data_IF_523075036373
#
_entry.id   IF_523075036373
#
_cell.length_a   1.000
_cell.length_b   1.000
_cell.length_c   1.000
_cell.angle_alpha   90.00
_cell.angle_beta   90.00
_cell.angle_gamma   90.00
#
_symmetry.space_group_name_H-M   'P 1'
#
loop_
_entity.id
_entity.type
_entity.pdbx_description
1 polymer ?
#
# COMPACT_ATOMS: atom_id res chain seq x y z
N UNK A 1 10.19 -21.50 -21.95
CA UNK A 1 10.31 -22.61 -22.24
C UNK A 1 11.07 -22.49 -23.74
N UNK A 2 9.98 -22.01 -24.66
CA UNK A 2 10.18 -21.99 -26.19
C UNK A 2 11.46 -21.25 -26.46
N UNK A 3 12.19 -20.04 -26.17
CA UNK A 3 12.90 -19.55 -25.63
C UNK A 3 14.50 -20.35 -25.96
N UNK A 4 14.65 -21.40 -24.59
CA UNK A 4 15.71 -22.12 -24.47
C UNK A 4 16.39 -22.61 -25.73
N UNK A 5 15.28 -22.92 -26.78
CA UNK A 5 15.86 -23.79 -27.78
C UNK A 5 16.85 -23.22 -28.72
N UNK A 6 16.61 -22.09 -28.59
CA UNK A 6 17.21 -20.74 -29.40
C UNK A 6 18.95 -20.32 -29.20
N UNK A 7 19.03 -20.56 -28.30
CA UNK A 7 20.25 -20.13 -27.65
C UNK A 7 21.80 -21.42 -27.24
N UNK A 8 22.75 -21.07 -28.25
CA UNK A 8 23.80 -22.12 -27.95
C UNK A 8 24.64 -21.77 -26.66
N UNK A 9 24.68 -20.28 -26.05
CA UNK A 9 25.44 -20.08 -24.64
C UNK A 9 24.22 -20.41 -23.37
N UNK A 10 24.63 -21.36 -22.32
CA UNK A 10 23.40 -21.31 -21.26
C UNK A 10 22.95 -20.25 -20.94
N UNK A 11 24.46 -19.34 -20.63
CA UNK A 11 24.10 -17.96 -19.48
C UNK A 11 23.26 -17.19 -20.50
N UNK A 12 23.34 -16.91 -21.90
CA UNK A 12 22.76 -16.27 -22.71
C UNK A 12 20.70 -16.78 -22.44
N UNK A 13 20.65 -17.80 -23.21
CA UNK A 13 19.67 -18.76 -22.80
C UNK A 13 18.54 -18.25 -21.67
N UNK A 14 19.32 -18.33 -20.44
CA UNK A 14 18.82 -18.21 -19.27
C UNK A 14 18.72 -16.71 -19.11
N UNK A 15 19.32 -16.02 -19.58
CA UNK A 15 19.23 -14.39 -19.36
C UNK A 15 18.25 -14.07 -19.97
N UNK A 16 17.90 -14.53 -21.68
CA UNK A 16 17.05 -14.45 -22.36
C UNK A 16 15.68 -14.65 -21.71
N UNK A 17 15.42 -15.92 -20.97
CA UNK A 17 14.35 -16.62 -20.60
C UNK A 17 13.55 -15.28 -19.54
N UNK A 18 14.91 -14.82 -19.08
CA UNK A 18 14.15 -13.87 -17.51
C UNK A 18 13.85 -12.63 -18.17
N UNK A 19 14.33 -11.99 -19.23
CA UNK A 19 13.62 -11.00 -20.50
C UNK A 19 12.14 -11.27 -20.77
N UNK A 20 12.57 -11.92 -21.35
CA UNK A 20 11.00 -12.85 -22.67
C UNK A 20 10.23 -12.69 -21.25
N UNK A 21 9.99 -14.04 -20.22
CA UNK A 21 9.57 -14.04 -19.65
C UNK A 21 8.83 -12.74 -18.43
N UNK A 22 7.27 -12.72 -18.19
CA UNK A 22 6.59 -12.05 -17.45
C UNK A 22 6.65 -12.27 -15.88
N UNK A 23 5.75 -13.58 -15.84
CA UNK A 23 5.82 -14.70 -14.98
C UNK A 23 5.67 -15.74 -14.68
N UNK A 24 6.25 -16.19 -13.81
CA UNK A 24 5.84 -17.70 -13.63
C UNK A 24 5.17 -18.23 -12.60
N UNK A 25 3.90 -19.40 -11.88
CA UNK A 25 3.49 -19.74 -11.46
C UNK A 25 3.94 -21.14 -10.66
N UNK A 26 4.15 -21.63 -9.92
CA UNK A 26 4.07 -22.78 -9.15
C UNK A 26 3.54 -23.39 -8.13
N UNK A 27 2.74 -24.64 -7.99
CA UNK A 27 2.47 -24.96 -6.69
C UNK A 27 3.58 -26.16 -5.86
N UNK A 28 3.60 -26.17 -4.90
CA UNK A 28 4.57 -27.20 -4.74
C UNK A 28 3.96 -27.33 -2.68
N UNK A 29 4.53 -28.75 -2.19
CA UNK A 29 4.95 -28.87 -0.51
C UNK A 29 6.07 -28.67 -0.67
N UNK A 30 5.93 -28.24 0.81
CA UNK A 30 7.66 -28.36 1.76
C UNK A 30 7.10 -28.42 2.60
N UNK A 31 7.99 -29.61 3.18
CA UNK A 31 8.23 -30.12 4.67
C UNK A 31 9.59 -29.89 5.20
N UNK A 32 9.43 -29.00 6.92
CA UNK A 32 10.34 -29.16 7.79
C UNK A 32 9.43 -28.75 8.86
N UNK A 33 10.37 -29.75 9.70
CA UNK A 33 9.87 -28.83 11.75
C UNK A 33 8.82 -29.68 11.82
N UNK A 34 8.62 -31.33 10.84
CA UNK A 34 7.99 -31.90 10.97
C UNK A 34 6.75 -31.59 10.25
N UNK A 35 6.20 -30.45 10.15
CA UNK A 35 4.85 -30.20 9.20
C UNK A 35 5.12 -30.13 7.84
N UNK A 36 3.88 -30.15 7.56
CA UNK A 36 3.68 -29.97 5.40
C UNK A 36 2.94 -28.63 5.10
N UNK A 37 3.61 -27.87 4.30
CA UNK A 37 3.15 -26.63 4.00
C UNK A 37 2.81 -26.87 1.90
N UNK A 38 1.41 -26.49 2.29
CA UNK A 38 0.95 -26.58 0.63
C UNK A 38 1.25 -24.73 0.19
N UNK A 39 2.15 -24.53 -0.90
CA UNK A 39 2.69 -23.63 -0.73
C UNK A 39 2.54 -23.05 -2.48
N UNK A 40 1.64 -22.10 -2.72
CA UNK A 40 1.58 -21.45 -4.07
C UNK A 40 2.03 -20.23 -4.49
N UNK A 41 2.84 -19.95 -5.26
CA UNK A 41 4.15 -18.69 -6.24
C UNK A 41 3.48 -18.54 -7.26
N UNK A 42 3.58 -16.93 -7.25
CA UNK A 42 3.76 -16.39 -8.11
C UNK A 42 5.12 -15.52 -8.11
N UNK A 43 6.03 -15.86 -9.89
CA UNK A 43 7.45 -15.06 -9.53
C UNK A 43 7.35 -14.55 -10.67
N UNK A 44 7.66 -12.75 -10.20
CA UNK A 44 7.17 -11.74 -11.16
C UNK A 44 9.08 -11.58 -11.81
N UNK A 45 9.05 -11.08 -12.74
CA UNK A 45 10.13 -10.75 -13.89
C UNK A 45 10.43 -9.66 -13.72
N UNK A 46 10.46 -8.91 -12.94
CA UNK A 46 10.49 -7.28 -13.06
C UNK A 46 11.63 -6.73 -13.96
N UNK A 47 12.92 -7.46 -14.06
CA UNK A 47 13.62 -6.65 -14.81
C UNK A 47 12.79 -7.08 -16.30
N UNK A 48 12.16 -7.47 -16.95
CA UNK A 48 10.93 -7.40 -17.91
C UNK A 48 10.79 -6.00 -18.15
N UNK A 49 10.93 -5.02 -19.14
CA UNK A 49 10.28 -3.42 -19.49
C UNK A 49 8.80 -3.84 -19.61
N UNK A 50 8.20 -4.73 -19.83
CA UNK A 50 7.17 -4.95 -20.14
C UNK A 50 6.42 -5.15 -18.94
N UNK A 51 6.67 -5.52 -18.16
CA UNK A 51 6.12 -6.20 -16.82
C UNK A 51 5.77 -4.51 -15.83
N UNK A 52 4.62 -4.60 -15.21
CA UNK A 52 4.41 -3.34 -14.53
C UNK A 52 3.88 -3.94 -13.05
N UNK A 53 3.74 -2.73 -12.53
CA UNK A 53 2.86 -2.79 -10.84
C UNK A 53 1.86 -1.87 -10.95
N UNK A 54 0.91 -2.34 -10.10
CA UNK A 54 -0.16 -1.17 -9.47
C UNK A 54 -1.11 -1.54 -8.27
N UNK A 55 -1.02 -0.56 -7.71
CA UNK A 55 -2.02 -1.52 -6.46
C UNK A 55 -3.25 -0.77 -6.61
N UNK A 56 -4.30 -1.80 -6.71
CA UNK A 56 -5.98 -1.58 -6.92
C UNK A 56 -6.28 -1.56 -5.57
N UNK A 57 -7.64 -0.98 -5.52
CA UNK A 57 -8.37 -0.51 -4.69
C UNK A 57 -9.90 -0.62 -4.47
N UNK A 58 -10.92 -1.14 -4.07
CA UNK A 58 -11.85 -1.85 -3.76
C UNK A 58 -12.77 -0.81 -4.75
N UNK A 59 -13.42 -0.62 -6.14
CA UNK A 59 -14.07 -0.16 -6.79
C UNK A 59 -13.83 1.13 -7.55
N UNK A 60 -12.48 1.71 -7.38
CA UNK A 60 -11.55 2.57 -7.59
C UNK A 60 -12.13 3.82 -6.74
N UNK A 61 -12.38 3.02 -5.29
CA UNK A 61 -12.72 4.16 -3.75
C UNK A 61 -11.94 3.43 -2.40
N UNK A 62 -11.33 4.31 -1.81
CA UNK A 62 -10.98 4.00 -0.37
C UNK A 62 -12.13 3.79 0.25
N UNK A 63 -11.88 2.65 0.91
CA UNK A 63 -12.65 2.52 2.09
C UNK A 63 -14.01 1.40 1.47
N UNK A 64 -13.55 0.93 -0.27
CA UNK A 64 -14.76 0.03 -0.86
C UNK A 64 -14.28 -0.87 -0.52
N UNK A 65 -14.54 -2.41 -1.16
CA UNK A 65 -14.11 -3.64 -1.60
C UNK A 65 -14.40 -4.20 -2.58
N UNK A 66 -13.70 -5.12 -3.28
CA UNK A 66 -14.00 -6.01 -4.23
C UNK A 66 -13.59 -7.13 -4.41
N UNK A 67 -14.03 -8.18 -4.92
CA UNK A 67 -13.58 -9.31 -5.37
C UNK A 67 -11.90 -9.35 -5.80
N UNK A 68 -10.77 -10.01 -5.62
CA UNK A 68 -9.60 -10.23 -6.27
C UNK A 68 -9.64 -10.31 -7.88
N UNK A 69 -10.54 -10.90 -7.85
CA UNK A 69 -10.92 -11.55 -9.19
C UNK A 69 -11.14 -10.59 -10.33
N UNK A 70 -12.30 -9.98 -9.76
CA UNK A 70 -12.90 -8.44 -10.18
C UNK A 70 -11.62 -7.27 -10.64
N UNK A 71 -11.09 -6.58 -9.19
CA UNK A 71 -9.77 -6.11 -9.69
C UNK A 71 -8.53 -6.74 -10.39
N UNK A 72 -8.53 -7.58 -10.76
CA UNK A 72 -7.43 -8.48 -11.56
C UNK A 72 -8.01 -7.95 -12.91
N UNK A 73 -9.32 -9.01 -13.01
CA UNK A 73 -10.02 -9.23 -15.03
C UNK A 73 -10.35 -7.34 -15.23
N UNK A 74 -10.60 -6.51 -14.68
CA UNK A 74 -11.18 -4.90 -14.95
C UNK A 74 -9.39 -4.36 -14.97
N UNK A 75 -8.77 -4.39 -14.39
CA UNK A 75 -7.13 -4.06 -14.82
C UNK A 75 -6.31 -4.78 -15.79
N UNK A 76 -6.79 -5.87 -16.33
CA UNK A 76 -5.83 -6.99 -17.06
C UNK A 76 -5.03 -7.38 -17.02
N UNK A 77 -4.87 -7.60 -15.26
CA UNK A 77 -3.36 -8.10 -14.81
C UNK A 77 -3.28 -9.34 -15.36
N UNK A 78 -1.93 -9.85 -14.98
CA UNK A 78 -1.08 -10.96 -15.19
C UNK A 78 -0.60 -11.86 -14.20
N UNK A 79 -1.02 -11.21 -12.93
CA UNK A 79 -1.30 -11.75 -11.40
C UNK A 79 -1.69 -10.51 -10.81
N UNK A 80 -2.06 -11.23 -9.93
CA UNK A 80 -2.54 -10.24 -8.61
C UNK A 80 -2.56 -11.03 -7.38
N UNK A 81 -2.36 -10.72 -5.81
CA UNK A 81 -2.21 -11.10 -4.77
C UNK A 81 -2.89 -9.70 -4.00
N UNK A 82 -3.72 -10.14 -2.58
CA UNK A 82 -4.15 -9.62 -1.82
C UNK A 82 -3.78 -8.72 -1.47
N UNK A 83 -3.97 -7.44 -0.48
CA UNK A 83 -3.10 -7.03 -0.35
C UNK A 83 -2.67 -6.49 1.47
N UNK A 84 -2.73 -5.22 1.62
CA UNK A 84 -2.90 -4.78 2.99
C UNK A 84 -4.10 -5.21 4.04
N UNK A 85 -3.48 -5.00 5.42
CA UNK A 85 -4.76 -5.19 6.12
C UNK A 85 -6.24 -4.57 6.06
N UNK A 86 -7.26 -4.40 6.55
CA UNK A 86 -8.21 -3.69 6.31
C UNK A 86 -9.58 -4.46 7.42
N UNK A 87 -10.49 -3.25 7.86
CA UNK A 87 -11.74 -3.36 8.58
C UNK A 87 -12.57 -4.17 7.81
N UNK A 88 -12.51 -5.40 7.67
CA UNK A 88 -13.62 -6.53 6.85
C UNK A 88 -14.57 -6.93 7.85
N UNK A 89 -14.32 -6.63 9.23
CA UNK A 89 -15.73 -7.53 9.84
C UNK A 89 -16.69 -5.76 9.91
N UNK A 90 -16.80 -4.96 9.67
CA UNK A 90 -17.40 -3.72 10.22
C UNK A 90 -18.82 -3.97 8.76
N UNK A 91 -19.53 -3.34 9.62
CA UNK A 91 -20.78 -4.10 8.73
C UNK A 91 -21.32 -3.00 7.63
N UNK A 92 -20.88 -2.10 7.82
CA UNK A 92 -21.19 -1.13 6.49
C UNK A 92 -19.95 -0.34 5.91
N UNK A 93 -19.90 -0.01 4.99
CA UNK A 93 -18.44 1.08 4.56
C UNK A 93 -18.72 2.19 4.67
N UNK A 94 -17.83 2.86 5.24
CA UNK A 94 -16.22 2.07 4.58
C UNK A 94 -15.60 1.06 5.35
N UNK A 95 -14.66 0.79 4.75
CA UNK A 95 -14.30 -0.74 5.55
C UNK A 95 -12.48 0.14 5.18
N UNK A 96 -12.39 -0.11 5.89
CA UNK A 96 -10.89 1.43 5.90
C UNK A 96 -9.62 0.46 6.17
N UNK A 97 -8.52 0.46 5.22
CA UNK A 97 -7.38 -0.45 5.07
C UNK A 97 -6.84 0.39 6.13
N UNK A 98 -6.08 -0.60 6.76
CA UNK A 98 -5.09 -0.39 8.02
C UNK A 98 -3.61 -0.63 7.97
N UNK A 99 -3.18 0.13 6.49
CA UNK A 99 -1.86 0.10 6.51
C UNK A 99 -1.98 1.54 5.38
N UNK A 100 -0.75 2.09 5.28
CA UNK A 100 -0.39 3.51 4.41
C UNK A 100 0.15 2.77 2.89
N UNK A 101 -0.71 3.51 1.93
CA UNK A 101 -0.92 2.99 0.56
C UNK A 101 -0.43 4.61 -0.44
N UNK A 102 0.68 4.17 -1.09
CA UNK A 102 1.05 5.08 -2.36
C UNK A 102 0.33 3.87 -3.63
N UNK A 103 -0.37 5.34 -4.24
CA UNK A 103 -1.44 5.10 -5.53
C UNK A 103 -1.10 6.28 -6.41
N UNK A 104 -0.62 5.27 -7.85
CA UNK A 104 -0.05 6.47 -9.01
C UNK A 104 0.80 7.85 -8.10
N UNK A 105 1.99 7.02 -7.32
CA UNK A 105 2.79 8.03 -7.50
C UNK A 105 2.66 9.08 -5.89
N UNK A 106 1.64 9.01 -5.19
CA UNK A 106 1.24 9.75 -4.42
C UNK A 106 0.67 8.90 -3.41
N UNK A 107 1.04 9.40 -1.90
CA UNK A 107 0.31 8.79 -0.82
C UNK A 107 -1.02 9.36 -0.51
N UNK A 108 -2.09 7.87 -0.67
CA UNK A 108 -3.49 8.37 -1.52
C UNK A 108 -4.52 7.28 0.21
N UNK A 109 -3.45 6.62 1.15
CA UNK A 109 -3.81 6.61 2.68
C UNK A 109 -2.43 6.34 3.18
N UNK A 110 -2.95 7.14 4.79
CA UNK A 110 -2.03 7.42 5.61
C UNK A 110 -2.47 7.11 6.69
N UNK A 111 -2.01 5.99 7.60
CA UNK A 111 -2.53 5.43 9.01
C UNK A 111 -1.74 6.24 10.28
N UNK A 112 -0.60 6.92 10.16
CA UNK A 112 0.51 6.49 10.67
C UNK A 112 1.36 7.57 10.26
N UNK A 113 1.25 8.75 10.73
CA UNK A 113 1.55 9.69 10.47
C UNK A 113 3.56 9.76 10.96
N UNK A 114 4.65 9.71 10.39
CA UNK A 114 6.16 9.57 10.93
C UNK A 114 6.34 8.35 11.76
N UNK A 115 5.56 7.63 11.24
CA UNK A 115 5.67 6.28 12.22
C UNK A 115 6.39 5.24 11.15
N UNK A 116 7.89 4.70 11.23
CA UNK A 116 8.19 3.61 10.88
C UNK A 116 6.96 2.42 10.17
N UNK A 117 6.89 2.07 8.72
CA UNK A 117 6.80 0.44 8.64
C UNK A 117 6.96 -0.11 8.01
N UNK A 118 6.86 -1.46 8.07
CA UNK A 118 7.15 -2.42 6.79
C UNK A 118 6.53 -2.45 5.81
N UNK A 119 6.89 -2.11 4.72
CA UNK A 119 6.53 -1.35 3.62
C UNK A 119 7.08 -2.03 2.05
N UNK A 120 6.32 -2.65 1.27
CA UNK A 120 6.26 -3.03 0.20
C UNK A 120 6.33 -2.05 -1.00
N UNK A 121 7.54 -1.25 -1.87
CA UNK A 121 7.13 -0.41 -2.99
C UNK A 121 7.48 -0.48 -4.20
N UNK A 122 7.03 0.19 -5.34
CA UNK A 122 7.78 -0.23 -6.44
C UNK A 122 7.94 1.36 -7.38
N UNK A 123 8.96 0.98 -8.38
CA UNK A 123 8.97 2.52 -8.99
C UNK A 123 8.26 1.23 -10.40
N UNK A 124 8.17 2.58 -11.62
CA UNK A 124 7.68 2.80 -13.25
C UNK A 124 8.68 2.15 -13.92
N UNK A 125 9.90 2.19 -13.25
CA UNK A 125 11.21 1.46 -14.16
C UNK A 125 11.38 -0.25 -13.72
N UNK A 126 10.79 -0.64 -12.96
CA UNK A 126 10.96 -2.17 -12.42
C UNK A 126 11.67 -2.08 -11.15
N UNK A 127 12.42 -0.98 -10.72
CA UNK A 127 12.76 -1.22 -9.09
C UNK A 127 11.60 -0.91 -8.03
N UNK A 128 12.20 -2.37 -6.93
CA UNK A 128 11.43 -2.28 -5.97
C UNK A 128 11.87 -2.31 -4.95
N UNK A 129 11.37 -2.05 -3.26
CA UNK A 129 12.15 -2.54 -2.41
C UNK A 129 10.99 -2.92 -1.23
N UNK A 130 11.61 -3.53 -0.23
CA UNK A 130 10.87 -4.11 1.23
C UNK A 130 11.55 -3.20 1.90
N UNK A 131 11.10 -2.35 3.05
CA UNK A 131 11.72 -1.54 3.84
C UNK A 131 10.85 -0.94 4.76
N UNK A 132 11.86 -0.58 5.85
CA UNK A 132 11.01 -0.04 7.11
C UNK A 132 11.04 1.48 6.67
N UNK A 133 9.53 2.41 6.37
CA UNK A 133 9.65 3.38 5.99
C UNK A 133 8.78 4.37 6.88
N UNK A 134 8.83 5.56 7.15
CA UNK A 134 8.09 6.37 7.65
C UNK A 134 7.94 7.64 6.53
N UNK A 135 6.18 7.81 6.44
CA UNK A 135 5.70 8.71 5.34
C UNK A 135 5.11 10.36 6.35
N UNK A 136 5.02 11.12 5.82
CA UNK A 136 4.18 12.13 5.82
C UNK A 136 4.26 13.15 5.04
N UNK A 137 3.19 13.71 5.00
CA UNK A 137 2.75 15.01 4.13
C UNK A 137 3.09 16.41 5.29
N UNK A 138 3.83 17.04 4.06
CA UNK A 138 4.08 18.48 4.09
C UNK A 138 3.62 19.93 3.52
N UNK A 139 2.54 20.25 4.29
CA UNK A 139 1.77 21.51 3.87
C UNK A 139 2.06 22.75 3.57
N UNK A 140 2.50 23.65 2.14
CA UNK A 140 2.79 24.52 1.81
C UNK A 140 1.96 25.83 2.09
N UNK A 141 1.87 26.98 2.49
CA UNK A 141 1.95 28.10 1.68
C UNK A 141 2.51 28.68 0.39
N UNK A 142 1.55 28.65 -0.44
CA UNK A 142 2.26 29.23 -1.35
C UNK A 142 2.04 30.56 -1.99
N UNK A 143 0.65 31.00 -1.34
CA UNK A 143 0.33 32.87 -1.59
C UNK A 143 -0.73 32.55 -0.20
N UNK A 144 -0.31 33.94 0.39
CA UNK A 144 -1.32 33.90 1.34
C UNK A 144 -2.77 34.56 0.83
N UNK A 145 -3.90 34.69 1.42
CA UNK A 145 -4.99 35.67 1.25
C UNK A 145 -4.54 37.36 1.58
N UNK A 146 -4.84 37.95 1.44
CA UNK A 146 -4.49 39.39 1.46
C UNK A 146 -4.59 39.67 3.27
N UNK A 147 -5.84 38.88 3.94
CA UNK A 147 -5.94 39.29 5.53
C UNK A 147 -5.24 38.16 6.30
N UNK A 148 -4.17 37.56 5.80
CA UNK A 148 -3.49 36.27 6.57
C UNK A 148 -1.97 37.20 6.85
N UNK A 149 -2.05 36.74 8.04
CA UNK A 149 -0.70 37.21 8.76
C UNK A 149 0.56 36.45 7.82
N UNK A 150 1.48 36.99 7.58
CA UNK A 150 3.09 36.93 6.41
C UNK A 150 3.68 36.00 7.46
N UNK A 151 3.72 35.46 8.25
CA UNK A 151 4.16 34.98 9.57
C UNK A 151 4.07 33.27 9.07
N UNK A 152 2.57 33.09 8.78
CA UNK A 152 1.81 31.74 8.65
C UNK A 152 2.71 31.27 7.27
N UNK A 153 3.23 31.68 6.38
CA UNK A 153 3.50 31.38 5.38
C UNK A 153 4.95 30.42 5.68
N UNK A 154 5.62 30.72 6.43
CA UNK A 154 7.03 29.69 7.31
C UNK A 154 6.74 28.65 7.70
N UNK A 155 5.57 28.43 8.20
CA UNK A 155 5.00 27.38 9.16
C UNK A 155 5.19 26.46 8.58
N UNK A 156 4.01 26.56 7.56
CA UNK A 156 3.18 25.06 7.01
C UNK A 156 2.24 24.69 7.30
N UNK A 157 1.87 23.23 6.68
CA UNK A 157 0.63 22.96 7.54
C UNK A 157 0.93 21.02 7.50
N UNK A 158 0.31 20.57 8.02
CA UNK A 158 0.52 19.05 8.10
C UNK A 158 -0.64 18.58 7.88
N UNK A 159 -0.21 17.49 7.87
CA UNK A 159 -2.05 16.26 7.55
C UNK A 159 -1.86 15.27 8.11
N UNK A 160 -2.62 14.27 9.12
CA UNK A 160 -2.33 13.45 10.22
C UNK A 160 -2.88 11.98 9.37
N UNK A 161 -4.01 11.96 8.90
CA UNK A 161 -4.57 11.03 8.19
C UNK A 161 -4.87 11.28 7.07
N UNK A 162 -4.72 10.60 5.79
CA UNK A 162 -5.26 10.99 4.35
C UNK A 162 -6.35 9.34 3.89
N UNK A 163 -7.40 10.10 3.68
CA UNK A 163 -8.77 9.21 3.04
C UNK A 163 -9.01 8.02 3.91
N UNK A 164 -9.17 8.67 5.41
CA UNK A 164 -9.32 8.17 6.27
C UNK A 164 -10.68 8.30 7.30
N UNK A 165 -11.50 7.63 7.78
CA UNK A 165 -12.31 7.95 8.59
C UNK A 165 -11.75 8.45 10.01
N UNK A 166 -12.53 9.61 10.24
CA UNK A 166 -12.37 10.27 11.56
C UNK A 166 -12.49 8.73 12.59
N UNK A 167 -12.07 9.37 13.55
CA UNK A 167 -12.00 8.15 14.76
C UNK A 167 -13.11 8.88 15.40
N UNK A 168 -14.67 8.43 15.93
CA UNK A 168 -14.98 9.35 16.79
C UNK A 168 -14.50 9.40 18.45
N UNK A 169 -14.40 8.23 19.06
CA UNK A 169 -13.82 8.22 20.26
C UNK A 169 -12.50 9.19 20.78
N UNK A 170 -11.90 9.65 19.66
CA UNK A 170 -10.86 10.35 20.22
C UNK A 170 -10.92 12.34 19.90
N UNK A 171 -10.64 12.53 21.60
CA UNK A 171 -10.88 13.97 21.92
C UNK A 171 -9.92 14.84 21.17
N UNK A 172 -9.03 13.89 20.53
CA UNK A 172 -8.02 14.64 20.60
C UNK A 172 -7.61 15.24 18.60
N UNK A 173 -7.74 16.42 18.50
CA UNK A 173 -8.13 16.50 17.06
C UNK A 173 -7.25 16.29 16.45
N UNK A 174 -7.43 16.33 15.04
CA UNK A 174 -6.69 16.18 13.83
C UNK A 174 -6.73 17.15 12.77
N UNK A 175 -6.04 17.05 11.46
CA UNK A 175 -6.23 17.77 9.77
C UNK A 175 -5.97 16.36 9.26
N UNK A 176 -7.08 16.11 8.52
CA UNK A 176 -7.14 15.05 7.59
C UNK A 176 -7.42 15.61 5.81
N UNK A 177 -6.50 14.89 5.06
CA UNK A 177 -6.80 15.12 3.90
C UNK A 177 -7.75 14.17 3.34
N UNK A 178 -8.65 14.38 2.38
CA UNK A 178 -9.52 13.60 1.33
C UNK A 178 -9.32 14.14 -0.10
N UNK A 179 -9.27 12.85 -0.78
CA UNK A 179 -8.72 13.14 -2.21
C UNK A 179 -9.83 12.25 -2.77
N UNK A 180 -9.90 12.80 -4.32
CA UNK A 180 -10.89 12.26 -5.13
C UNK A 180 -10.55 10.49 -4.93
N UNK A 181 -9.20 10.01 -4.61
CA UNK A 181 -9.84 8.43 -3.99
C UNK A 181 -10.58 8.32 -3.48
N UNK A 182 -10.63 8.70 -2.40
CA UNK A 182 -11.96 8.60 -1.57
C UNK A 182 -13.40 8.45 -2.26
N UNK A 183 -13.71 8.99 -3.36
CA UNK A 183 -14.83 8.93 -3.83
C UNK A 183 -14.60 10.18 -3.75
N UNK A 184 -16.49 10.41 -4.20
CA UNK A 184 -17.30 12.02 -4.21
C UNK A 184 -17.37 12.72 -2.84
N UNK A 185 -17.43 12.28 -2.01
CA UNK A 185 -17.73 13.27 -0.64
C UNK A 185 -16.66 12.63 0.39
N UNK A 186 -16.63 13.08 1.67
CA UNK A 186 -15.56 12.89 2.29
C UNK A 186 -16.05 11.43 2.97
N UNK A 187 -17.25 11.74 3.57
CA UNK A 187 -17.75 10.45 4.85
C UNK A 187 -17.16 10.73 6.09
N UNK A 188 -16.79 12.12 6.43
CA UNK A 188 -16.23 12.58 7.95
C UNK A 188 -17.52 13.10 8.56
N UNK A 189 -17.83 12.52 9.25
CA UNK A 189 -19.19 13.29 10.62
C UNK A 189 -17.91 13.64 11.80
N UNK A 190 -17.56 14.60 11.95
CA UNK A 190 -16.79 14.62 12.89
C UNK A 190 -17.06 16.36 13.11
N UNK A 191 -18.00 17.02 12.49
CA UNK A 191 -18.47 18.36 12.68
C UNK A 191 -17.07 19.61 12.69
N UNK A 192 -16.36 18.90 11.40
CA UNK A 192 -14.89 20.04 11.09
C UNK A 192 -15.41 20.35 10.37
N UNK A 193 -14.35 21.22 10.33
CA UNK A 193 -13.93 22.46 9.34
C UNK A 193 -13.60 21.63 8.25
N UNK A 194 -14.16 22.20 7.18
CA UNK A 194 -13.62 21.37 5.25
C UNK A 194 -13.13 22.42 4.75
N UNK A 195 -12.27 22.67 4.13
CA UNK A 195 -10.96 23.45 3.27
C UNK A 195 -11.39 22.78 1.79
N UNK A 196 -12.42 23.21 1.34
CA UNK A 196 -12.09 23.14 -0.15
C UNK A 196 -11.27 23.44 -0.98
N UNK A 197 -10.09 22.75 -1.94
CA UNK A 197 -9.15 22.96 -2.67
C UNK A 197 -9.16 22.90 -4.23
N UNK A 198 -9.50 23.34 -4.93
CA UNK A 198 -9.60 23.49 -6.29
C UNK A 198 -8.36 24.24 -6.93
N UNK A 199 -7.69 23.48 -7.73
CA UNK A 199 -6.53 23.88 -8.46
C UNK A 199 -5.63 24.80 -7.81
N UNK A 200 -5.17 24.69 -6.35
CA UNK A 200 -4.19 24.79 -5.22
C UNK A 200 -5.26 26.02 -4.61
N UNK A 201 -6.06 26.03 -5.07
CA UNK A 201 -6.65 27.57 -4.36
C UNK A 201 -7.70 26.94 -3.33
N UNK A 202 -7.53 27.52 -2.34
CA UNK A 202 -8.85 27.64 -1.60
C UNK A 202 -9.95 28.36 -1.64
N UNK A 203 -11.14 27.54 -2.01
CA UNK A 203 -12.63 27.92 -3.10
C UNK A 203 -13.29 28.61 -2.03
N UNK A 204 -13.46 27.22 -0.70
CA UNK A 204 -14.57 27.37 0.05
C UNK A 204 -14.09 27.08 1.22
N UNK A 205 -14.94 27.20 2.31
CA UNK A 205 -14.69 26.64 3.97
C UNK A 205 -16.27 26.43 4.32
N UNK A 206 -16.26 25.18 4.53
CA UNK A 206 -17.74 24.70 4.69
C UNK A 206 -17.36 23.96 6.27
N UNK A 207 -18.22 24.44 7.60
CA UNK A 207 -18.27 23.56 9.00
C UNK A 207 -19.83 22.50 8.35
N UNK A 208 -19.30 21.18 8.89
CA UNK A 208 -20.41 20.08 8.80
C UNK A 208 -19.95 19.18 8.61
N UNK A 209 -20.73 18.07 8.10
CA UNK A 209 -20.49 16.71 7.99
C UNK A 209 -20.22 16.51 6.48
N UNK A 210 -19.78 15.57 6.14
CA UNK A 210 -19.98 14.82 4.31
C UNK A 210 -19.88 16.13 3.68
N UNK A 211 -18.55 16.35 3.18
CA UNK A 211 -18.89 17.66 2.63
C UNK A 211 -17.93 16.65 1.11
N UNK A 212 -18.54 17.45 -0.20
CA UNK A 212 -18.02 16.88 -1.34
C UNK A 212 -16.62 17.50 -2.09
N UNK A 213 -16.51 16.27 -2.35
CA UNK A 213 -14.61 16.20 -2.81
C UNK A 213 -14.82 16.56 -4.19
N UNK A 214 -14.18 17.91 -4.58
CA UNK A 214 -13.27 18.49 -5.79
C UNK A 214 -12.88 17.27 -6.74
N UNK A 215 -13.35 17.30 -7.93
CA UNK A 215 -12.24 16.22 -8.91
C UNK A 215 -10.85 16.53 -9.16
N UNK A 216 -10.73 18.45 -8.98
CA UNK A 216 -9.54 18.96 -9.50
C UNK A 216 -8.89 19.35 -8.04
N UNK A 217 -9.06 18.50 -7.09
CA UNK A 217 -8.37 19.10 -5.55
C UNK A 217 -8.61 18.35 -4.70
N UNK A 218 -8.80 18.56 -3.45
CA UNK A 218 -9.24 17.93 -1.89
C UNK A 218 -9.84 18.60 -1.18
N UNK A 219 -9.90 18.05 -0.29
CA UNK A 219 -10.47 18.71 0.86
C UNK A 219 -9.96 18.52 2.31
N UNK A 220 -9.39 19.67 3.44
CA UNK A 220 -8.66 19.64 4.26
C UNK A 220 -9.55 19.27 5.47
N UNK A 221 -10.00 18.84 5.98
CA UNK A 221 -10.86 18.38 7.31
C UNK A 221 -10.09 18.56 8.43
N UNK A 222 -10.26 19.69 9.23
CA UNK A 222 -10.25 20.50 10.70
C UNK A 222 -11.00 19.76 11.83
N UNK A 223 -10.69 19.23 12.73
CA UNK A 223 -11.25 18.73 13.86
C UNK A 223 -10.50 18.38 15.11
N UNK A 224 -11.99 18.44 16.14
CA UNK A 224 -10.87 18.69 17.71
C UNK A 224 -10.36 19.77 18.20
N UNK A 225 -8.98 19.97 18.82
CA UNK A 225 -8.44 20.61 18.90
C UNK A 225 -7.77 21.24 18.25
N UNK A 226 -7.57 20.70 16.78
CA UNK A 226 -6.89 21.44 15.66
C UNK A 226 -7.54 22.05 15.55
N UNK A 227 -8.83 22.60 15.23
CA UNK A 227 -9.66 24.08 15.01
C UNK A 227 -9.15 25.15 15.31
N UNK A 228 -8.25 24.91 16.10
CA UNK A 228 -7.23 26.74 16.19
C UNK A 228 -6.59 26.84 15.13
N UNK A 229 -5.96 26.25 13.93
CA UNK A 229 -5.24 26.41 12.99
C UNK A 229 -6.64 26.30 11.70
N UNK A 230 -8.01 26.27 12.11
CA UNK A 230 -8.53 26.69 10.80
C UNK A 230 -8.69 28.27 10.08
N UNK A 231 -8.39 29.25 11.00
CA UNK A 231 -8.23 30.52 10.57
C UNK A 231 -6.85 30.76 9.42
N UNK A 232 -6.28 29.82 9.19
CA UNK A 232 -4.87 29.68 8.39
C UNK A 232 -5.45 29.47 6.96
N UNK A 233 -6.47 29.16 6.45
CA UNK A 233 -6.79 28.19 5.43
C UNK A 233 -8.41 29.55 4.99
N UNK A 234 -7.99 30.36 4.42
CA UNK A 234 -8.93 31.71 3.60
C UNK A 234 -9.08 31.41 2.10
N UNK A 235 -10.65 31.18 1.68
CA UNK A 235 -10.61 31.27 0.12
C UNK A 235 -9.95 32.24 -0.32
N UNK A 236 -9.16 32.08 -0.88
CA UNK A 236 -8.17 32.76 -1.86
C UNK A 236 -6.23 32.50 -1.50
N UNK A 237 -6.68 31.50 -0.54
CA UNK A 237 -5.37 31.23 -0.27
C UNK A 237 -4.61 29.92 -0.94
N UNK A 238 -3.68 30.37 -1.78
CA UNK A 238 -2.71 29.36 -2.48
C UNK A 238 -1.80 28.29 -2.22
N UNK A 239 -2.38 26.81 -1.70
CA UNK A 239 -1.81 25.99 -1.13
C UNK A 239 -1.16 24.92 -2.05
N UNK A 240 0.30 24.22 -1.29
CA UNK A 240 0.51 22.83 -2.10
C UNK A 240 0.91 21.81 -0.92
N UNK A 241 1.07 20.61 -1.30
CA UNK A 241 1.62 19.19 -0.18
C UNK A 241 2.20 18.71 -0.85
N UNK A 242 3.44 18.19 -0.32
CA UNK A 242 4.72 17.40 -1.01
C UNK A 242 4.68 15.98 0.28
N UNK A 243 4.95 15.03 -0.73
CA UNK A 243 5.10 13.42 0.38
C UNK A 243 6.32 13.74 0.59
N UNK A 244 6.76 13.49 1.62
CA UNK A 244 7.74 12.90 2.79
C UNK A 244 8.30 11.56 2.99
N UNK A 245 9.65 10.90 2.46
CA UNK A 245 9.82 9.76 3.00
C UNK A 245 10.87 9.63 4.04
N UNK A 246 10.95 8.42 4.92
CA UNK A 246 12.17 8.31 5.68
C UNK A 246 12.47 6.79 5.84
N UNK A 247 13.74 6.75 5.35
CA UNK A 247 14.10 5.09 4.87
C UNK A 247 14.90 4.62 6.45
N UNK A 248 14.70 4.22 7.12
CA UNK A 248 15.17 3.45 8.46
C UNK A 248 15.54 2.39 7.95
N UNK A 249 15.52 1.45 7.28
CA UNK A 249 16.23 0.72 6.16
C UNK A 249 15.44 0.21 5.01
N UNK A 250 16.42 -0.01 4.05
CA UNK A 250 15.74 -0.03 2.95
C UNK A 250 16.53 0.93 1.96
N UNK A 251 16.39 1.07 -0.07
CA UNK A 251 17.10 1.99 -0.58
C UNK A 251 16.15 3.46 -0.77
N UNK A 252 16.99 4.51 -0.08
CA UNK A 252 16.46 6.07 -0.08
C UNK A 252 16.28 6.31 -1.65
N UNK A 253 16.92 5.76 -2.72
CA UNK A 253 16.80 6.14 -4.00
C UNK A 253 15.39 5.66 -4.89
N UNK A 254 14.43 5.13 -3.72
CA UNK A 254 13.01 4.58 -4.64
C UNK A 254 12.33 5.30 -3.45
N UNK A 255 12.41 5.69 -2.37
CA UNK A 255 11.25 6.36 -1.78
C UNK A 255 11.38 8.00 -1.59
N UNK A 256 10.93 8.37 -2.80
CA UNK A 256 10.69 9.75 -3.29
C UNK A 256 9.85 9.90 -3.88
N UNK A 257 8.97 11.58 -3.79
CA UNK A 257 8.03 11.79 -4.27
C UNK A 257 8.38 12.17 -6.02
N UNK A 258 7.98 11.50 -7.14
CA UNK A 258 8.06 11.61 -8.70
C UNK A 258 9.19 10.28 -8.56
N UNK A 259 9.67 9.57 -7.79
CA UNK A 259 9.87 7.74 -8.13
C UNK A 259 9.25 6.48 -8.06
N UNK A 260 9.17 7.34 -6.96
CA UNK A 260 7.86 5.79 -6.06
C UNK A 260 6.63 6.02 -6.65
N UNK A 261 6.24 4.94 -7.28
CA UNK A 261 4.91 4.31 -8.21
C UNK A 261 4.11 4.13 -7.30
N UNK A 262 4.18 3.13 -6.67
CA UNK A 262 3.08 2.56 -5.86
C UNK A 262 3.64 1.94 -4.59
N UNK A 263 3.09 1.54 -3.18
CA UNK A 263 3.28 1.08 -2.16
C UNK A 263 2.21 0.44 -1.62
N UNK A 264 2.82 -0.45 -0.29
CA UNK A 264 1.66 -0.72 0.98
C UNK A 264 2.35 -1.29 1.97
N UNK A 265 2.21 -0.91 3.07
CA UNK A 265 2.96 -1.00 4.09
C UNK A 265 1.36 -2.22 4.59
N UNK A 266 2.56 -3.10 5.55
CA UNK A 266 2.04 -4.27 6.04
C UNK A 266 3.18 -4.85 7.53
N UNK A 267 3.20 -6.32 7.28
CA UNK A 267 3.90 -6.69 8.65
C UNK A 267 3.19 -8.34 9.05
N UNK A 268 4.14 -8.53 10.16
CA UNK A 268 5.56 -8.57 10.17
C UNK A 268 6.17 -8.45 9.26
N UNK A 269 7.58 -7.26 8.78
CA UNK A 269 9.02 -8.19 8.39
C UNK A 269 8.91 -9.84 8.69
N UNK A 270 9.68 -10.35 7.85
CA UNK A 270 9.62 -11.75 7.34
C UNK A 270 11.06 -12.20 7.80
N UNK A 271 11.97 -11.56 6.98
CA UNK A 271 13.68 -11.78 5.88
C UNK A 271 13.82 -10.24 5.79
N UNK A 272 15.75 -9.91 6.51
CA UNK A 272 16.32 -9.11 6.14
C UNK A 272 17.27 -9.36 5.63
N UNK A 273 17.78 -9.13 4.38
CA UNK A 273 18.98 -8.94 3.64
C UNK A 273 19.20 -10.73 3.88
N UNK A 274 18.36 -11.52 3.50
CA UNK A 274 18.39 -12.88 3.03
C UNK A 274 18.98 -13.50 4.69
N UNK A 275 18.34 -12.85 5.75
CA UNK A 275 18.32 -13.66 6.99
C UNK A 275 16.62 -13.44 7.80
N UNK A 276 16.69 -14.45 8.31
CA UNK A 276 15.10 -14.53 9.20
C UNK A 276 15.38 -13.50 9.84
N UNK A 277 14.40 -12.57 10.05
CA UNK A 277 14.53 -11.15 11.12
C UNK A 277 12.71 -11.09 12.12
N UNK A 278 11.76 -12.45 11.59
CA UNK A 278 10.62 -12.38 12.04
C UNK A 278 10.57 -11.77 13.37
N UNK A 279 9.94 -10.37 13.82
CA UNK A 279 9.95 -10.26 15.44
C UNK A 279 8.46 -9.21 15.45
N UNK A 280 6.92 -10.15 15.41
CA UNK A 280 6.09 -8.92 15.23
C UNK A 280 5.63 -8.32 16.46
N UNK A 281 6.40 -8.34 17.92
CA UNK A 281 5.79 -7.52 18.75
C UNK A 281 6.88 -6.49 18.70
N UNK A 282 8.15 -6.32 18.25
CA UNK A 282 9.11 -4.66 17.56
C UNK A 282 8.32 -4.29 16.96
N UNK A 283 7.41 -4.64 16.33
CA UNK A 283 6.24 -3.65 14.61
C UNK A 283 4.71 -3.78 15.43
N UNK A 284 4.86 -3.66 16.68
CA UNK A 284 3.57 -3.57 17.18
C UNK A 284 2.60 -4.74 16.95
N UNK A 285 2.79 -5.97 16.59
CA UNK A 285 2.04 -7.20 16.21
C UNK A 285 1.86 -7.54 17.30
N UNK A 286 0.54 -7.54 18.41
CA UNK A 286 0.19 -8.76 19.84
C UNK A 286 -0.89 -9.20 18.96
N UNK A 287 -1.62 -9.23 17.89
CA UNK A 287 -2.93 -10.20 18.06
C UNK A 287 -2.45 -11.47 17.71
N UNK A 288 -3.19 -12.95 18.68
CA UNK A 288 -2.29 -13.77 18.53
C UNK A 288 -2.73 -14.81 16.98
N UNK A 289 -3.44 -13.89 16.10
CA UNK A 289 -3.80 -14.35 14.75
C UNK A 289 -2.31 -14.14 13.48
N UNK A 290 -1.54 -13.38 14.13
CA UNK A 290 -0.78 -12.76 13.23
C UNK A 290 0.50 -13.27 14.36
N UNK A 291 0.95 -13.96 15.51
CA UNK A 291 1.70 -13.97 16.63
C UNK A 291 2.10 -15.22 16.84
N UNK A 292 0.75 -15.98 17.17
CA UNK A 292 0.70 -17.38 17.42
C UNK A 292 0.15 -18.26 16.91
N UNK A 293 -1.17 -18.33 15.81
CA UNK A 293 -1.86 -18.96 15.00
C UNK A 293 -1.41 -19.21 14.27
N UNK A 294 -1.34 -20.66 13.51
CA UNK A 294 -1.26 -21.53 12.34
C UNK A 294 -2.32 -20.80 11.32
N UNK A 295 -2.60 -20.14 10.17
CA UNK A 295 -4.08 -19.79 9.16
C UNK A 295 -3.07 -20.01 8.11
N UNK A 296 -4.19 -19.39 7.04
CA UNK A 296 -3.74 -18.46 5.98
C UNK A 296 -2.81 -17.80 5.86
N UNK A 297 -2.24 -17.56 5.26
CA UNK A 297 -0.79 -16.73 4.79
C UNK A 297 -0.75 -16.27 3.29
N UNK A 298 -0.29 -14.83 3.45
CA UNK A 298 0.11 -14.05 2.34
C UNK A 298 1.79 -13.23 2.32
N UNK A 299 1.97 -13.64 1.70
CA UNK A 299 3.30 -12.76 1.49
C UNK A 299 3.81 -12.27 0.64
N UNK A 300 5.26 -11.23 0.63
CA UNK A 300 5.91 -10.63 -0.63
C UNK A 300 6.69 -10.96 -0.14
N UNK A 301 7.67 -11.38 -1.33
CA UNK A 301 9.40 -11.20 -1.56
C UNK A 301 9.83 -10.89 -2.38
N UNK A 302 11.14 -10.21 -2.13
CA UNK A 302 12.18 -9.77 -3.52
C UNK A 302 13.70 -10.77 -3.85
N UNK A 303 13.91 -11.13 -4.57
CA UNK A 303 15.40 -11.66 -4.67
C UNK A 303 16.09 -10.49 -4.96
N UNK A 304 17.76 -11.30 -4.84
CA UNK A 304 18.46 -10.34 -5.38
C UNK A 304 18.52 -10.03 -6.66
N UNK A 305 18.13 -10.97 -7.75
CA UNK A 305 18.10 -10.63 -9.32
C UNK A 305 16.97 -9.94 -10.11
N UNK A 306 16.11 -9.65 -8.66
CA UNK A 306 14.62 -8.49 -8.95
C UNK A 306 13.33 -9.15 -9.45
N UNK A 307 13.46 -10.29 -8.73
CA UNK A 307 12.29 -11.18 -9.13
C UNK A 307 11.28 -10.66 -8.09
N UNK A 308 9.86 -10.52 -7.62
CA UNK A 308 8.95 -10.73 -6.88
C UNK A 308 8.24 -11.92 -6.61
N UNK A 309 8.26 -12.36 -5.63
CA UNK A 309 7.69 -13.49 -4.98
C UNK A 309 5.80 -13.05 -4.69
N UNK A 310 5.15 -13.64 -4.94
CA UNK A 310 3.81 -13.16 -4.67
C UNK A 310 3.00 -14.69 -4.07
N UNK A 311 2.99 -15.00 -2.40
CA UNK A 311 3.09 -16.44 -2.24
C UNK A 311 1.80 -16.63 -1.38
N UNK A 312 1.27 -17.76 -1.50
CA UNK A 312 -0.05 -18.01 -0.63
C UNK A 312 0.12 -18.95 0.26
N UNK A 313 0.06 -19.50 1.50
CA UNK A 313 0.24 -20.35 1.90
C UNK A 313 -1.17 -21.35 2.99
N UNK A 314 -1.54 -22.14 2.96
CA UNK A 314 -3.08 -22.78 3.07
C UNK A 314 -3.23 -22.79 4.33
N UNK A 315 -1.78 -22.74 5.71
CA UNK A 315 -1.87 -22.76 7.18
C UNK A 315 -0.47 -23.09 7.36
N UNK A 316 0.13 -21.86 7.83
CA UNK A 316 1.34 -21.60 8.47
C UNK A 316 1.14 -20.87 9.52
N UNK A 317 2.29 -20.48 11.04
CA UNK A 317 2.55 -19.55 11.73
C UNK A 317 3.54 -18.85 10.56
N UNK A 318 3.70 -17.46 11.64
CA UNK A 318 4.13 -16.33 10.88
C UNK A 318 5.94 -16.83 11.02
N UNK A 319 6.77 -17.61 11.85
CA UNK A 319 7.52 -17.79 11.67
C UNK A 319 7.98 -19.40 10.29
N UNK A 320 7.05 -20.18 10.48
CA UNK A 320 6.99 -21.31 9.15
C UNK A 320 6.75 -19.75 8.18
N UNK A 321 6.36 -18.89 7.60
CA UNK A 321 5.99 -18.38 6.36
C UNK A 321 7.58 -17.41 6.21
N UNK A 322 8.13 -17.24 7.49
CA UNK A 322 9.81 -16.66 6.92
C UNK A 322 10.68 -17.48 6.35
N UNK A 323 10.69 -19.46 7.49
CA UNK A 323 11.08 -20.72 6.39
C UNK A 323 10.63 -20.86 4.94
N UNK A 324 9.26 -20.55 4.74
CA UNK A 324 9.09 -20.45 3.56
C UNK A 324 9.90 -19.95 2.32
N UNK A 325 9.44 -18.59 3.08
CA UNK A 325 10.02 -17.47 2.01
C UNK A 325 11.87 -17.55 1.68
N UNK A 326 12.29 -17.77 2.70
CA UNK A 326 13.89 -17.81 2.27
C UNK A 326 14.37 -19.11 1.52
N UNK A 327 13.64 -20.09 1.65
CA UNK A 327 13.22 -21.52 1.07
C UNK A 327 13.03 -21.62 -0.57
N UNK A 328 12.28 -20.22 -0.62
CA UNK A 328 12.08 -19.88 -2.28
C UNK A 328 12.44 -18.61 -2.66
N UNK A 329 14.01 -18.38 -1.85
CA UNK A 329 14.88 -17.56 -2.49
C UNK A 329 14.58 -16.23 -2.07
N UNK A 330 13.98 -15.47 -1.49
CA UNK A 330 13.54 -14.27 -1.14
C UNK A 330 14.71 -13.87 -0.04
N UNK A 331 14.99 -12.45 -0.41
CA UNK A 331 16.50 -11.84 0.33
C UNK A 331 15.63 -10.74 1.17
N UNK A 332 14.75 -10.41 0.36
CA UNK A 332 13.92 -9.42 1.75
C UNK A 332 12.64 -9.73 1.46
N UNK A 333 11.64 -10.30 2.19
CA UNK A 333 10.34 -10.78 2.90
C UNK A 333 9.13 -9.96 3.88
N UNK A 334 7.72 -9.74 3.26
CA UNK A 334 6.97 -9.38 4.55
C UNK A 334 5.51 -10.21 4.40
N UNK A 335 5.12 -10.02 5.48
CA UNK A 335 3.59 -10.88 5.50
C UNK A 335 3.00 -9.68 5.35
N UNK A 336 1.87 -10.19 4.73
CA UNK A 336 0.71 -9.01 4.03
C UNK A 336 -0.46 -9.76 4.70
N UNK A 337 -2.37 -8.82 4.31
CA UNK A 337 -3.24 -9.86 4.99
C UNK A 337 -3.06 -11.06 4.94
N UNK A 338 -3.73 -11.90 5.83
CA UNK A 338 -4.03 -13.56 5.72
C UNK A 338 -5.47 -14.01 5.75
N UNK A 339 -5.56 -14.93 6.41
CA UNK A 339 -6.73 -15.13 6.62
C UNK A 339 -7.79 -15.49 5.53
N UNK A 340 -9.09 -15.03 5.75
CA UNK A 340 -9.98 -15.01 4.16
C UNK A 340 -10.26 -14.12 3.41
N UNK A 341 -8.54 -13.18 3.84
CA UNK A 341 -8.19 -12.21 2.64
C UNK A 341 -7.69 -12.80 1.53
N UNK A 342 -6.80 -14.01 2.03
CA UNK A 342 -5.55 -14.02 1.53
C UNK A 342 -6.04 -15.04 -0.48
N UNK A 343 -5.56 -14.45 -1.24
CA UNK A 343 -6.01 -15.02 -2.66
C UNK A 343 -4.95 -14.73 -3.92
N UNK A 344 -4.48 -15.59 -4.37
CA UNK A 344 -3.51 -15.37 -5.05
C UNK A 344 -4.73 -15.38 -7.02
N UNK A 345 -4.49 -14.49 -7.76
CA UNK A 345 -4.82 -14.99 -9.38
C UNK A 345 -3.13 -14.66 -10.38
N UNK A 346 -3.79 -15.79 -11.00
CA UNK A 346 -2.79 -16.24 -12.44
C UNK A 346 -3.24 -16.41 -13.76
N UNK A 347 -3.33 -15.35 -14.40
CA UNK A 347 -3.41 -15.47 -16.27
C UNK A 347 -4.73 -16.52 -16.33
N UNK A 348 -5.45 -15.64 -15.85
CA UNK A 348 -7.12 -15.96 -16.02
C UNK A 348 -7.42 -16.83 -14.30
N UNK A 349 -7.09 -17.52 -13.98
CA UNK A 349 -7.13 -18.36 -12.40
C UNK A 349 -7.16 -17.52 -11.41
N UNK A 350 -7.76 -17.81 -10.23
CA UNK A 350 -7.19 -18.20 -8.73
C UNK A 350 -7.05 -19.06 -8.49
N UNK A 351 -5.67 -18.92 -8.61
CA UNK A 351 -4.66 -20.10 -7.16
C UNK A 351 -5.04 -20.53 -5.71
N UNK A 352 -5.49 -19.44 -5.59
CA UNK A 352 -5.68 -19.07 -3.68
C UNK A 352 -7.06 -18.38 -4.17
N UNK A 353 -8.20 -18.99 -3.54
CA UNK A 353 -9.41 -18.30 -3.78
C UNK A 353 -9.47 -17.09 -1.96
N UNK A 354 -9.98 -16.31 -2.59
CA UNK A 354 -10.04 -15.33 -1.25
C UNK A 354 -11.71 -16.02 -0.68
N UNK A 355 -11.78 -15.76 0.85
CA UNK A 355 -13.12 -15.61 1.02
C UNK A 355 -14.10 -14.88 1.40
N UNK A 356 -13.58 -13.61 1.18
CA UNK A 356 -14.42 -12.30 1.09
C UNK A 356 -14.02 -11.38 -0.30
N UNK A 357 -14.51 -10.46 -0.40
CA UNK A 357 -14.22 -9.15 -1.24
C UNK A 357 -12.57 -8.45 0.03
N UNK A 358 -12.18 -7.65 -1.34
CA UNK A 358 -10.84 -7.26 -0.45
C UNK A 358 -10.74 -5.52 -0.64
N UNK A 359 -9.88 -5.00 -0.03
CA UNK A 359 -9.88 -3.39 0.18
C UNK A 359 -9.06 -3.21 -1.22
N UNK A 360 -8.12 -4.13 -1.08
CA UNK A 360 -6.64 -3.68 -2.32
C UNK A 360 -5.92 -4.78 -2.28
N UNK A 361 -5.30 -4.50 -3.25
CA UNK A 361 -4.41 -5.59 -4.22
C UNK A 361 -3.27 -5.28 -4.60
N UNK A 362 -2.07 -5.83 -4.47
CA UNK A 362 -1.38 -5.64 -5.86
C UNK A 362 -1.39 -6.31 -6.92
N UNK A 363 -0.99 -6.04 -8.06
CA UNK A 363 -1.40 -6.67 -9.52
C UNK A 363 -0.02 -6.35 -9.98
N UNK A 364 -0.13 -6.99 -10.86
CA UNK A 364 1.19 -7.41 -12.63
C UNK A 364 0.28 -7.20 -13.67
N UNK A 365 0.54 -5.87 -14.06
CA UNK A 365 0.06 -5.71 -15.39
C UNK A 365 1.21 -5.57 -16.20
N UNK A 366 0.96 -5.93 -17.94
CA UNK A 366 1.56 -5.19 -18.67
C UNK A 366 1.69 -4.01 -19.06
N UNK A 367 2.63 -3.48 -19.88
CA UNK A 367 3.19 -2.43 -20.30
C UNK A 367 2.60 -1.73 -21.83
#
# INVERSE_FOLDING_TARGET
GEALGRYVDWDQTERAVYIDTDAVSSTMQMSFGGKTFNVKVVKVFLNNPHVGLKIAYGQNQIGLTESLLSMAQRSNAIAAINGTFFRAYETTNPKEPSGNLIIDGRIEHLCFRDKPATTFGFTKDGRADIGLIGMKIEGQYVELAPDMEPWIMDMGWYVGTINRSPQYWSTVGSINLYTPKRGSTTRAYNGGTNVIVRNNTVTQVIHGDNVSIPRDGYVINIYGSEKKYEDRFHVGTVLRYIDNYYVYNGNPDIWQQGVIDGALSAGPRLITNGKITVNPEAENYTIPKITEYSMARSALGLTKDNKLLMVTVSSAKIEDLAKIMQKLGAYNAMNIDGGASSGLYYKGKLLTTPGRDLSNALLVIRK
#
